data_IF_435589917919
#
_entry.id   IF_435589917919
#
_cell.length_a   1.000
_cell.length_b   1.000
_cell.length_c   1.000
_cell.angle_alpha   90.00
_cell.angle_beta   90.00
_cell.angle_gamma   90.00
#
_symmetry.space_group_name_H-M   'P 1'
#
loop_
_entity.id
_entity.type
_entity.pdbx_description
1 polymer ?
#
# COMPACT_ATOMS: atom_id res chain seq x y z
N UNK A 1 -20.45 -22.71 -29.95
CA UNK A 1 -20.80 -21.35 -30.42
C UNK A 1 -20.53 -20.18 -29.17
N UNK A 2 -21.95 -20.71 -28.28
CA UNK A 2 -22.35 -19.79 -27.05
C UNK A 2 -21.06 -19.63 -26.36
N UNK A 3 -20.28 -21.36 -25.47
CA UNK A 3 -19.46 -21.48 -24.67
C UNK A 3 -18.00 -20.36 -25.26
N UNK A 4 -17.87 -20.37 -26.59
CA UNK A 4 -16.55 -19.70 -27.06
C UNK A 4 -16.95 -18.09 -27.27
N UNK A 5 -18.27 -17.74 -27.30
CA UNK A 5 -18.49 -16.67 -27.43
C UNK A 5 -18.74 -15.63 -25.86
N UNK A 6 -18.75 -16.34 -24.61
CA UNK A 6 -18.91 -16.50 -23.05
C UNK A 6 -17.50 -16.08 -22.73
N UNK A 7 -16.58 -17.43 -23.11
CA UNK A 7 -15.08 -17.27 -23.15
C UNK A 7 -14.43 -15.94 -23.60
N UNK A 8 -14.92 -15.74 -24.94
CA UNK A 8 -14.22 -14.18 -25.17
C UNK A 8 -14.38 -12.91 -24.60
N UNK A 9 -15.78 -12.99 -24.09
CA UNK A 9 -15.92 -11.97 -23.46
C UNK A 9 -15.65 -11.81 -22.00
N UNK A 10 -15.39 -12.98 -21.04
CA UNK A 10 -14.61 -13.26 -20.04
C UNK A 10 -13.35 -12.55 -20.15
N UNK A 11 -12.64 -13.34 -21.28
CA UNK A 11 -11.34 -12.82 -21.48
C UNK A 11 -11.44 -11.14 -21.82
N UNK A 12 -11.77 -10.55 -22.32
CA UNK A 12 -11.71 -8.84 -23.03
C UNK A 12 -12.41 -8.52 -21.77
N UNK A 13 -13.32 -8.76 -20.66
CA UNK A 13 -13.19 -8.37 -19.16
C UNK A 13 -12.25 -8.47 -18.31
N UNK A 14 -11.67 -9.36 -18.30
CA UNK A 14 -10.57 -9.46 -17.41
C UNK A 14 -8.97 -8.35 -18.07
N UNK A 15 -8.87 -8.35 -19.13
CA UNK A 15 -7.93 -7.62 -19.78
C UNK A 15 -8.53 -6.20 -19.70
N UNK A 16 -9.84 -5.61 -19.29
CA UNK A 16 -9.85 -4.40 -19.44
C UNK A 16 -9.79 -4.06 -18.06
N UNK A 17 -10.10 -5.23 -16.79
CA UNK A 17 -10.23 -4.60 -15.57
C UNK A 17 -8.60 -4.36 -15.70
N UNK A 18 -7.90 -5.46 -15.41
CA UNK A 18 -6.40 -5.59 -15.60
C UNK A 18 -5.60 -4.36 -16.32
N UNK A 19 -5.76 -3.89 -17.22
CA UNK A 19 -5.56 -3.00 -17.84
C UNK A 19 -5.67 -1.49 -17.02
N UNK A 20 -6.86 -1.36 -16.53
CA UNK A 20 -7.65 -0.15 -16.03
C UNK A 20 -7.06 0.25 -14.76
N UNK A 21 -6.83 -1.09 -13.96
CA UNK A 21 -5.92 -1.30 -12.42
C UNK A 21 -4.43 -1.24 -13.07
N UNK A 22 -3.83 -1.22 -13.90
CA UNK A 22 -2.45 -0.93 -14.11
C UNK A 22 -1.93 0.25 -14.72
N UNK A 23 -3.25 0.74 -15.38
CA UNK A 23 -3.21 2.35 -15.66
C UNK A 23 -3.36 3.54 -14.39
N UNK A 24 -4.30 3.05 -13.42
CA UNK A 24 -4.63 3.71 -12.24
C UNK A 24 -3.38 3.75 -11.80
N UNK A 25 -2.32 2.26 -10.94
CA UNK A 25 -1.39 2.63 -10.26
C UNK A 25 -0.38 3.44 -10.74
N UNK A 26 -0.03 2.86 -12.41
CA UNK A 26 0.69 4.02 -12.77
C UNK A 26 0.70 5.51 -12.22
N UNK A 27 -0.38 5.68 -12.88
CA UNK A 27 -0.65 7.26 -12.65
C UNK A 27 -0.61 8.11 -11.40
N UNK A 28 0.32 7.77 -10.24
CA UNK A 28 0.45 8.36 -9.23
C UNK A 28 0.71 7.54 -7.57
N UNK A 29 0.99 6.51 -8.27
CA UNK A 29 1.12 4.79 -6.78
C UNK A 29 2.71 5.13 -6.63
N UNK A 30 3.44 4.55 -5.71
CA UNK A 30 4.45 3.97 -4.62
C UNK A 30 4.38 2.66 -4.74
N UNK A 31 5.75 2.29 -5.24
CA UNK A 31 5.50 0.36 -5.12
C UNK A 31 5.83 0.30 -3.49
N UNK A 32 5.54 -0.70 -3.39
CA UNK A 32 5.46 -0.62 -1.98
C UNK A 32 5.08 -2.03 -1.42
N UNK A 33 5.51 -3.09 0.02
CA UNK A 33 5.06 -4.52 -0.22
C UNK A 33 4.87 -4.23 1.65
N UNK A 34 3.62 -4.75 1.44
CA UNK A 34 2.84 -4.42 2.91
C UNK A 34 2.63 -5.92 3.50
N UNK A 35 2.73 -5.90 4.59
CA UNK A 35 1.70 -7.21 5.39
C UNK A 35 1.25 -6.51 6.59
N UNK A 36 0.29 -7.45 7.14
CA UNK A 36 -0.71 -7.41 8.02
C UNK A 36 0.46 -8.05 9.18
N UNK A 37 -0.21 -7.77 10.25
CA UNK A 37 0.90 -8.13 11.46
C UNK A 37 -0.78 -8.88 12.45
N UNK A 38 -0.13 -9.85 12.93
CA UNK A 38 0.78 -10.83 13.17
C UNK A 38 1.59 -11.46 11.59
N UNK A 39 2.74 -11.59 11.77
CA UNK A 39 3.41 -12.46 10.67
C UNK A 39 4.56 -13.45 11.09
N UNK A 40 4.96 -13.80 10.96
CA UNK A 40 6.50 -14.58 11.27
C UNK A 40 7.11 -14.72 9.48
N UNK A 41 8.80 -14.30 10.02
CA UNK A 41 9.86 -14.08 8.64
C UNK A 41 9.08 -13.71 7.18
N UNK A 42 9.02 -13.89 6.38
CA UNK A 42 8.52 -14.16 4.96
C UNK A 42 7.36 -13.93 4.36
N UNK A 43 6.31 -14.06 5.47
CA UNK A 43 4.97 -14.45 5.47
C UNK A 43 4.05 -13.53 5.05
N UNK A 44 3.45 -13.25 4.22
CA UNK A 44 2.10 -12.41 3.80
C UNK A 44 2.49 -11.20 3.60
N UNK A 45 3.68 -11.13 3.22
CA UNK A 45 3.98 -9.88 2.39
C UNK A 45 3.38 -9.76 0.76
N UNK A 46 3.11 -8.64 0.42
CA UNK A 46 1.77 -8.49 -0.90
C UNK A 46 2.51 -7.42 -1.18
N UNK A 47 2.95 -7.86 -2.74
CA UNK A 47 3.26 -6.46 -3.86
C UNK A 47 2.21 -5.81 -3.84
N UNK A 48 2.76 -4.43 -4.22
CA UNK A 48 1.51 -3.59 -4.46
C UNK A 48 2.23 -1.95 -4.92
N UNK A 49 1.11 -1.02 -4.65
CA UNK A 49 1.28 0.18 -4.64
C UNK A 49 0.60 0.86 -4.03
N UNK A 50 1.17 2.21 -2.80
CA UNK A 50 0.58 3.22 -2.08
C UNK A 50 0.51 4.01 -2.39
N UNK A 51 -0.94 4.99 -2.36
CA UNK A 51 -1.06 6.30 -2.71
C UNK A 51 -1.31 7.05 -1.33
N UNK A 52 -1.37 8.25 -1.68
CA UNK A 52 -1.84 8.68 -0.34
C UNK A 52 -2.96 9.93 -0.85
N UNK A 53 -3.38 10.09 0.31
CA UNK A 53 -4.62 10.76 0.48
C UNK A 53 -4.31 11.65 1.69
N UNK A 54 -5.09 13.14 1.72
CA UNK A 54 -5.57 13.57 2.48
C UNK A 54 -5.20 13.16 4.21
N UNK A 55 -6.16 12.17 4.61
CA UNK A 55 -6.26 11.12 5.46
C UNK A 55 -5.70 10.10 6.03
N UNK A 56 -5.78 9.62 4.40
CA UNK A 56 -4.94 7.94 4.48
C UNK A 56 -4.08 7.82 3.36
N UNK A 57 -3.57 6.44 4.28
CA UNK A 57 -2.94 6.07 3.09
C UNK A 57 -3.73 4.40 2.23
N UNK A 58 -3.52 4.17 1.29
CA UNK A 58 -4.15 3.16 0.25
C UNK A 58 -3.40 2.31 -0.37
N UNK A 59 -3.39 0.83 -0.10
CA UNK A 59 -2.64 -0.04 -0.25
C UNK A 59 -3.43 -0.76 -1.39
N UNK A 60 -3.03 -1.16 -2.87
CA UNK A 60 -3.43 -1.64 -3.67
C UNK A 60 -2.76 -2.79 -3.90
N UNK A 61 -3.27 -3.97 -3.93
CA UNK A 61 -2.54 -5.66 -4.10
C UNK A 61 -2.38 -5.41 -5.33
N UNK A 62 -0.99 -5.91 -6.33
CA UNK A 62 -1.16 -6.33 -7.94
C UNK A 62 -1.93 -7.07 -8.34
N UNK A 63 -1.58 -8.62 -7.40
CA UNK A 63 -2.37 -9.29 -7.69
C UNK A 63 -4.32 -9.39 -7.37
N UNK A 64 -4.60 -8.42 -6.85
CA UNK A 64 -6.29 -8.39 -6.66
C UNK A 64 -6.88 -7.73 -7.91
N UNK A 65 -8.15 -8.53 -8.05
CA UNK A 65 -9.10 -8.17 -9.23
C UNK A 65 -9.56 -6.96 -8.18
N UNK A 66 -9.76 -6.83 -7.30
CA UNK A 66 -11.07 -5.39 -6.30
C UNK A 66 -10.32 -4.40 -7.33
N UNK A 67 -11.39 -3.74 -7.08
CA UNK A 67 -11.33 -2.08 -8.09
C UNK A 67 -11.33 -1.30 -6.53
N UNK A 68 -11.75 -1.70 -5.40
CA UNK A 68 -11.35 -0.56 -4.48
C UNK A 68 -9.81 -0.78 -3.69
N UNK A 69 -9.48 -0.25 -2.75
CA UNK A 69 -8.24 -0.35 -2.13
C UNK A 69 -8.01 -1.82 -1.45
N UNK A 70 -7.23 -2.62 -1.06
CA UNK A 70 -6.99 -3.50 -0.77
C UNK A 70 -6.65 -3.59 0.79
N UNK A 71 -5.85 -2.12 1.19
CA UNK A 71 -6.26 -2.18 2.70
C UNK A 71 -5.98 -0.38 2.94
N UNK A 72 -6.70 0.30 3.88
CA UNK A 72 -5.97 1.48 4.32
C UNK A 72 -5.90 2.02 5.64
N UNK A 73 -4.61 2.69 5.62
CA UNK A 73 -3.91 3.00 6.86
C UNK A 73 -4.47 4.33 7.17
N UNK A 74 -4.87 4.95 8.18
CA UNK A 74 -5.59 6.46 8.40
C UNK A 74 -4.29 7.34 9.28
N UNK A 75 -3.97 8.10 8.64
CA UNK A 75 -2.91 8.75 8.94
C UNK A 75 -3.24 9.53 11.00
N UNK A 76 -4.65 9.69 10.74
CA UNK A 76 -4.93 10.28 12.31
C UNK A 76 -4.91 9.00 13.33
N UNK A 77 -3.82 9.00 14.14
CA UNK A 77 -3.66 7.91 14.87
C UNK A 77 -2.51 7.08 14.56
N UNK A 78 -1.54 7.62 13.55
CA UNK A 78 -0.95 6.47 13.32
C UNK A 78 0.29 6.23 14.44
N UNK A 79 0.93 5.51 14.50
CA UNK A 79 1.73 5.08 15.07
C UNK A 79 3.16 4.34 14.22
N UNK A 80 4.55 5.13 14.26
CA UNK A 80 5.81 4.08 13.60
C UNK A 80 6.57 3.73 14.45
N UNK A 81 6.54 2.59 14.29
CA UNK A 81 7.89 1.38 14.96
C UNK A 81 9.23 1.87 14.55
N UNK A 82 9.71 0.66 14.96
CA UNK A 82 11.22 0.55 14.16
C UNK A 82 11.32 -0.04 12.71
N UNK A 83 12.29 0.63 13.01
CA UNK A 83 12.58 0.48 11.29
C UNK A 83 13.41 0.15 11.30
N UNK A 84 14.20 -1.17 10.77
CA UNK A 84 15.02 -2.48 9.78
C UNK A 84 15.38 -2.40 8.79
N UNK A 85 16.06 -3.16 8.08
CA UNK A 85 16.35 -3.92 6.96
C UNK A 85 15.73 -5.52 6.50
N UNK A 86 15.99 -6.15 5.62
CA UNK A 86 15.23 -7.19 5.47
C UNK A 86 15.76 -8.44 6.11
N UNK A 87 15.71 -9.18 6.75
CA UNK A 87 16.15 -10.48 7.61
C UNK A 87 15.41 -11.67 6.94
N UNK A 88 16.71 -12.91 6.89
CA UNK A 88 16.56 -14.15 6.67
C UNK A 88 15.86 -14.16 4.95
N UNK A 89 14.41 -14.62 5.03
CA UNK A 89 13.85 -14.85 3.64
C UNK A 89 13.65 -13.99 3.26
N UNK A 90 13.27 -12.71 3.55
CA UNK A 90 12.68 -11.52 2.90
C UNK A 90 13.63 -10.87 1.93
N UNK A 91 14.89 -11.47 2.12
CA UNK A 91 15.65 -11.08 0.96
C UNK A 91 15.57 -11.80 -0.48
N UNK A 92 14.87 -12.68 -0.55
CA UNK A 92 13.75 -13.64 -1.77
C UNK A 92 13.05 -12.40 -2.61
N UNK A 93 12.60 -11.45 -2.03
CA UNK A 93 11.65 -10.49 -2.67
C UNK A 93 12.31 -8.92 -2.35
N UNK A 94 13.36 -8.41 -1.16
CA UNK A 94 13.80 -7.56 -0.88
C UNK A 94 14.79 -7.18 -1.49
N UNK A 95 15.84 -6.41 -1.76
CA UNK A 95 17.34 -5.82 -1.65
C UNK A 95 17.53 -5.40 0.06
N UNK A 96 18.69 -5.10 -0.24
CA UNK A 96 19.35 -4.30 1.04
C UNK A 96 19.09 -2.79 1.07
N UNK A 97 18.88 -2.22 -0.33
CA UNK A 97 17.87 -0.50 -0.21
C UNK A 97 16.88 -0.44 0.16
N UNK A 98 16.09 -1.35 0.72
CA UNK A 98 14.43 -1.49 1.09
C UNK A 98 14.39 -1.67 3.08
N UNK A 99 13.85 -0.49 2.91
CA UNK A 99 13.42 -0.50 4.66
C UNK A 99 12.58 -0.66 4.74
N UNK A 100 12.13 -1.49 6.13
CA UNK A 100 10.85 -2.06 6.63
C UNK A 100 10.94 -1.38 7.90
N UNK A 101 9.32 -0.65 7.87
CA UNK A 101 9.16 0.24 9.08
C UNK A 101 7.56 -0.58 9.75
N UNK A 102 7.44 -0.89 11.07
CA UNK A 102 6.06 -0.78 11.42
C UNK A 102 5.20 0.07 11.49
N UNK A 103 4.18 -0.05 11.31
CA UNK A 103 3.07 0.29 11.31
C UNK A 103 1.86 1.19 11.93
N UNK A 104 1.61 1.22 13.10
CA UNK A 104 0.45 0.99 13.32
C UNK A 104 -0.90 2.15 13.54
N UNK A 105 -2.00 1.40 13.34
CA UNK A 105 -3.38 2.34 13.14
C UNK A 105 -4.58 1.85 14.12
N UNK A 106 -5.11 2.21 14.38
CA UNK A 106 -6.82 2.28 15.50
C UNK A 106 -6.97 0.73 15.12
N UNK A 107 -6.95 0.25 13.93
CA UNK A 107 -7.06 -0.96 13.10
C UNK A 107 -6.77 -2.15 13.22
N UNK A 108 -5.51 -2.17 12.90
CA UNK A 108 -4.15 -2.94 13.65
C UNK A 108 -2.61 -2.89 13.59
N UNK A 109 -1.96 -3.19 12.71
CA UNK A 109 -0.62 -3.47 12.76
C UNK A 109 -0.01 -3.80 11.59
N UNK A 110 0.54 -3.34 10.73
CA UNK A 110 1.23 -3.58 9.33
C UNK A 110 2.88 -3.72 9.03
N UNK A 111 3.44 -4.11 8.39
CA UNK A 111 4.70 -3.91 8.49
C UNK A 111 5.22 -3.16 6.65
N UNK A 112 5.42 -2.11 6.34
CA UNK A 112 5.38 -1.58 5.27
C UNK A 112 6.91 -1.52 4.53
N UNK A 113 7.34 -2.30 3.70
CA UNK A 113 8.62 -2.22 2.91
C UNK A 113 8.34 -1.68 1.70
N UNK A 114 10.00 -0.45 2.13
CA UNK A 114 9.82 0.75 0.83
C UNK A 114 11.49 1.43 0.30
N UNK A 115 11.73 1.62 -0.48
CA UNK A 115 12.64 2.05 -0.91
C UNK A 115 13.27 3.53 -0.17
N UNK A 116 14.69 3.64 -0.35
CA UNK A 116 14.72 4.86 0.70
C UNK A 116 13.56 6.38 -0.19
N UNK A 117 13.76 6.33 -1.32
CA UNK A 117 12.84 7.93 -1.72
C UNK A 117 11.72 7.57 -1.31
N UNK A 118 11.18 6.65 -1.05
CA UNK A 118 9.38 5.96 -0.56
C UNK A 118 9.29 6.20 0.82
N UNK A 119 10.58 5.80 1.58
CA UNK A 119 10.21 6.13 2.83
C UNK A 119 10.52 7.40 3.05
N UNK A 120 10.86 8.19 2.47
CA UNK A 120 11.24 9.44 2.39
C UNK A 120 10.10 10.54 2.37
N UNK A 121 8.90 9.51 1.20
CA UNK A 121 8.02 10.47 0.98
C UNK A 121 6.83 9.80 2.29
N UNK A 122 7.05 8.63 2.28
CA UNK A 122 5.55 8.30 3.42
C UNK A 122 6.48 8.94 5.10
N UNK A 123 7.48 9.20 5.37
CA UNK A 123 7.49 9.87 6.57
C UNK A 123 7.20 11.28 6.28
N UNK A 124 8.12 12.23 5.49
CA UNK A 124 7.10 13.65 4.85
C UNK A 124 5.29 13.71 5.16
N UNK A 125 4.73 12.71 4.39
CA UNK A 125 3.39 12.47 4.83
C UNK A 125 2.82 12.00 6.07
N UNK A 126 3.53 11.67 7.28
CA UNK A 126 2.95 11.48 8.14
C UNK A 126 3.40 12.42 9.14
N UNK A 127 4.30 13.60 9.06
CA UNK A 127 4.79 14.37 9.33
C UNK A 127 4.05 16.00 8.96
N UNK A 128 3.60 15.68 7.80
CA UNK A 128 2.48 17.23 7.43
C UNK A 128 1.36 17.22 7.59
N UNK A 129 0.70 16.31 8.60
CA UNK A 129 -0.12 16.34 9.21
C UNK A 129 -0.35 17.60 10.03
N UNK A 130 -1.72 18.44 10.17
CA UNK A 130 -2.30 19.72 10.34
C UNK A 130 -2.29 19.44 12.15
N UNK A 131 -1.88 20.58 12.38
CA UNK A 131 -1.65 20.36 13.82
C UNK A 131 -3.10 20.56 14.62
N UNK A 132 -3.67 20.23 15.56
CA UNK A 132 -4.84 20.34 16.19
C UNK A 132 -5.53 22.16 16.08
N UNK A 133 -4.29 23.07 16.14
CA UNK A 133 -4.51 24.42 16.06
C UNK A 133 -5.15 24.68 14.76
N UNK A 134 -4.29 24.33 13.77
CA UNK A 134 -4.66 24.64 12.51
C UNK A 134 -6.02 24.21 11.83
N UNK A 135 -6.32 22.91 12.54
CA UNK A 135 -7.80 22.33 11.94
C UNK A 135 -8.71 23.21 12.82
N UNK A 136 -8.32 23.61 14.03
CA UNK A 136 -9.33 25.03 14.58
C UNK A 136 -9.96 26.09 13.82
N UNK A 137 -9.05 26.35 13.31
CA UNK A 137 -8.80 27.65 12.39
C UNK A 137 -9.86 27.20 11.41
N UNK A 138 -8.71 26.34 10.69
CA UNK A 138 -10.09 25.40 9.46
C UNK A 138 -11.36 25.49 9.51
N UNK A 139 -11.75 24.96 10.73
CA UNK A 139 -13.14 25.00 10.99
C UNK A 139 -14.22 25.59 11.06
N UNK A 140 -13.54 26.71 11.25
CA UNK A 140 -14.15 28.52 11.30
C UNK A 140 -14.41 29.57 10.10
#
# INVERSE_FOLDING_TARGET
MVLLIILVLVLVALALVSTYRLVMLRRGGTAAILRVLPARGGERWRHGVIRYDEDHLVFFKLTSLKLGADSVIRRRGIEIGERRGPQGDEYDIMTDGIAVIEVSDRHGDYELALDRAALTAFLSWVESRPSERARRLRGH
#
